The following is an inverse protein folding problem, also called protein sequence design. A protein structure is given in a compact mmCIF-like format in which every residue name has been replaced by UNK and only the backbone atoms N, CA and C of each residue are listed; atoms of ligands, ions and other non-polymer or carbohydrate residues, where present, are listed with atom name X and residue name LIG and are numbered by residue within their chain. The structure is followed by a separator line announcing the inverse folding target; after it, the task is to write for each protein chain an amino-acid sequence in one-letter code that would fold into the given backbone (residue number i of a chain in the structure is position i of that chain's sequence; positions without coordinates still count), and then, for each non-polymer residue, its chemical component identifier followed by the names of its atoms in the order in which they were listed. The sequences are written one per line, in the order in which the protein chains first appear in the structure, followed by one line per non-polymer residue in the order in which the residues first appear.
data_IF_367501841545
#
_entry.id   IF_367501841545
#
_cell.length_a   1.000
_cell.length_b   1.000
_cell.length_c   1.000
_cell.angle_alpha   90.00
_cell.angle_beta   90.00
_cell.angle_gamma   90.00
#
_symmetry.space_group_name_H-M   'P 1'
#
loop_
_entity.id
_entity.type
_entity.pdbx_description
1 polymer ?
#
# COMPACT_ATOMS: atom_id res chain seq x y z
N UNK A 1 -4.45 -14.43 -14.59
CA UNK A 1 -3.77 -14.79 -13.86
C UNK A 1 -2.63 -14.09 -14.03
N UNK A 2 -2.77 -12.39 -14.01
CA UNK A 2 -2.02 -11.72 -14.07
C UNK A 2 -2.54 -11.08 -12.67
N UNK A 3 -3.86 -10.76 -12.14
CA UNK A 3 -4.12 -10.24 -11.13
C UNK A 3 -2.87 -10.57 -9.81
N UNK A 4 -2.93 -11.85 -9.86
CA UNK A 4 -2.37 -12.41 -8.39
C UNK A 4 -0.99 -12.50 -8.68
N UNK A 5 -0.21 -12.09 -9.99
CA UNK A 5 1.40 -11.32 -9.81
C UNK A 5 1.70 -9.87 -9.83
N UNK A 6 0.46 -9.11 -9.35
CA UNK A 6 0.00 -7.26 -8.99
C UNK A 6 -0.33 -7.87 -7.91
N UNK A 7 -0.64 -8.60 -7.27
CA UNK A 7 -1.34 -8.79 -5.73
C UNK A 7 0.27 -8.86 -5.12
N UNK A 8 0.41 -9.85 -5.56
CA UNK A 8 2.13 -10.49 -4.85
C UNK A 8 3.60 -9.70 -4.84
N UNK A 9 3.41 -8.76 -6.04
CA UNK A 9 4.29 -8.03 -6.11
C UNK A 9 3.66 -6.50 -4.97
N UNK A 10 2.66 -5.79 -5.09
CA UNK A 10 2.35 -5.17 -4.27
C UNK A 10 2.77 -5.67 -2.68
N UNK A 11 2.30 -7.08 -2.08
CA UNK A 11 2.14 -7.56 -1.19
C UNK A 11 3.82 -7.65 -0.45
N UNK A 12 4.77 -7.66 -1.55
CA UNK A 12 6.12 -7.84 -0.99
C UNK A 12 6.96 -6.19 -1.16
N UNK A 13 6.35 -5.40 -1.88
CA UNK A 13 6.82 -4.30 -1.93
C UNK A 13 6.10 -3.56 -0.23
N UNK A 14 5.07 -3.80 -0.24
CA UNK A 14 4.34 -3.49 1.55
C UNK A 14 5.34 -3.94 2.57
N UNK A 15 5.94 -5.24 2.85
CA UNK A 15 6.58 -5.55 3.52
C UNK A 15 7.97 -5.01 3.83
N UNK A 16 8.54 -5.08 2.34
CA UNK A 16 9.91 -4.38 2.37
C UNK A 16 9.90 -3.18 2.78
N UNK A 17 8.93 -2.07 2.48
CA UNK A 17 9.02 -0.59 2.87
C UNK A 17 8.83 -0.73 4.50
N UNK A 18 7.77 -1.48 5.29
CA UNK A 18 7.18 -1.61 6.15
C UNK A 18 8.78 -1.76 7.05
N UNK A 19 8.99 -2.99 6.58
CA UNK A 19 10.13 -3.59 7.60
C UNK A 19 11.65 -2.44 6.98
N UNK A 20 12.01 -1.39 6.60
CA UNK A 20 12.91 -0.56 6.30
C UNK A 20 12.26 0.42 7.01
N UNK A 21 11.23 0.95 7.53
CA UNK A 21 10.48 1.98 8.26
C UNK A 21 10.66 1.70 9.18
N UNK A 22 9.53 1.01 9.78
CA UNK A 22 9.45 0.47 10.81
C UNK A 22 10.22 -0.43 12.04
N UNK A 23 11.25 -1.03 11.05
CA UNK A 23 12.30 -1.89 11.95
C UNK A 23 13.13 -1.15 12.15
N UNK A 24 14.14 -0.80 10.62
CA UNK A 24 15.26 0.12 10.85
C UNK A 24 14.70 1.82 11.32
N UNK A 25 14.18 2.47 10.73
CA UNK A 25 13.56 3.63 11.12
C UNK A 25 13.53 3.64 12.64
N UNK A 26 12.54 3.30 13.28
CA UNK A 26 12.06 3.22 14.29
C UNK A 26 12.40 2.17 15.58
N UNK A 27 13.20 1.34 15.32
CA UNK A 27 13.99 0.37 16.04
C UNK A 27 12.93 -0.79 16.26
N UNK A 28 12.02 -1.08 15.98
CA UNK A 28 11.06 -1.94 16.19
C UNK A 28 10.75 -3.15 16.15
N UNK A 29 10.96 -4.20 16.84
CA UNK A 29 11.19 -5.76 17.05
C UNK A 29 10.30 -6.71 15.60
N UNK A 30 11.27 -7.35 14.79
CA UNK A 30 10.93 -7.78 13.71
C UNK A 30 9.72 -8.25 13.76
N UNK A 31 9.30 -9.07 14.73
CA UNK A 31 8.16 -9.55 15.32
C UNK A 31 6.22 -8.84 15.04
N UNK A 32 6.90 -7.21 15.76
CA UNK A 32 5.58 -6.27 15.95
C UNK A 32 6.14 -6.07 14.63
N UNK A 33 6.79 -6.15 13.45
CA UNK A 33 6.67 -5.21 11.96
C UNK A 33 5.69 -6.09 11.35
N UNK A 34 6.37 -7.31 11.34
CA UNK A 34 5.70 -7.97 10.61
C UNK A 34 3.90 -8.35 10.78
N UNK A 35 3.46 -8.50 12.08
CA UNK A 35 2.56 -8.34 12.79
C UNK A 35 1.81 -7.06 12.47
N UNK A 36 1.85 -5.92 12.33
CA UNK A 36 1.50 -4.47 11.74
C UNK A 36 1.48 -4.31 10.52
N UNK A 37 2.29 -5.06 9.41
CA UNK A 37 2.18 -5.48 7.96
C UNK A 37 1.25 -6.47 7.64
N UNK A 38 1.10 -7.61 8.71
CA UNK A 38 -0.23 -8.37 8.33
C UNK A 38 -1.46 -7.87 8.43
N UNK A 39 -1.63 -7.32 9.84
CA UNK A 39 -2.49 -6.54 10.05
C UNK A 39 -3.30 -5.19 8.66
N UNK A 40 -2.11 -4.50 8.47
CA UNK A 40 -2.30 -3.51 7.19
C UNK A 40 -2.37 -4.24 5.83
N UNK A 41 -1.94 -5.32 5.67
CA UNK A 41 -2.31 -6.14 4.44
C UNK A 41 -4.15 -6.30 4.29
N UNK A 42 -4.36 -6.72 5.47
CA UNK A 42 -5.89 -7.49 5.49
C UNK A 42 -6.51 -5.78 5.20
N UNK A 43 -6.19 -5.08 6.62
CA UNK A 43 -7.01 -3.92 6.65
C UNK A 43 -6.97 -2.60 5.60
N UNK A 44 -5.77 -2.73 4.44
CA UNK A 44 -6.16 -1.94 3.22
C UNK A 44 -6.59 -3.14 1.97
N UNK A 45 -7.01 -4.55 2.04
CA UNK A 45 -7.33 -4.96 1.12
C UNK A 45 -8.87 -5.22 1.30
N UNK A 46 -9.42 -5.13 2.45
CA UNK A 46 -10.40 -4.85 3.07
C UNK A 46 -10.95 -3.25 2.62
N UNK A 47 -10.43 -2.47 2.88
CA UNK A 47 -10.87 -0.85 3.23
C UNK A 47 -10.62 0.04 1.99
N UNK A 48 -9.00 -0.54 1.33
CA UNK A 48 -8.48 0.24 0.33
C UNK A 48 -9.19 -0.67 -1.07
N UNK A 49 -9.13 -1.54 -1.17
CA UNK A 49 -8.85 -2.31 -2.32
C UNK A 49 -10.61 -2.86 -2.64
N UNK A 50 -11.37 -3.37 -1.84
CA UNK A 50 -12.99 -3.18 -2.38
C UNK A 50 -13.69 -2.20 -1.95
N UNK A 51 -13.51 -1.11 -0.99
CA UNK A 51 -14.22 -0.60 -0.71
C UNK A 51 -13.82 1.13 -1.67
N UNK A 52 -12.70 0.85 -1.89
CA UNK A 52 -12.08 2.51 -2.62
C UNK A 52 -11.81 2.17 -4.28
N UNK A 53 -11.36 1.30 -4.52
CA UNK A 53 -10.90 1.14 -5.76
C UNK A 53 -11.97 0.76 -6.84
N UNK A 54 -13.16 0.72 -6.57
CA UNK A 54 -14.01 0.20 -7.57
C UNK A 54 -14.70 1.54 -7.68
N UNK A 55 -14.43 2.74 -7.18
CA UNK A 55 -14.80 3.90 -7.33
C UNK A 55 -14.43 5.40 -7.58
N UNK A 56 -13.08 4.99 -7.45
CA UNK A 56 -12.30 6.56 -7.52
C UNK A 56 -10.64 6.40 -8.63
N UNK A 57 -10.90 7.06 -8.84
CA UNK A 57 -9.16 7.70 -9.81
C UNK A 57 -7.73 7.30 -8.98
N UNK A 58 -6.57 6.97 -9.81
CA UNK A 58 -5.57 6.82 -8.74
C UNK A 58 -5.08 7.14 -7.84
N UNK A 59 -5.06 8.33 -8.00
CA UNK A 59 -4.86 9.65 -6.89
C UNK A 59 -5.52 9.32 -5.58
N UNK A 60 -7.22 9.42 -5.63
CA UNK A 60 -7.77 9.06 -4.86
C UNK A 60 -7.50 7.67 -3.81
N UNK A 61 -7.54 6.44 -4.71
CA UNK A 61 -6.56 5.23 -3.89
C UNK A 61 -5.42 5.43 -3.44
N UNK A 62 -4.29 6.05 -3.79
CA UNK A 62 -3.52 6.09 -3.12
C UNK A 62 -3.60 6.80 -1.98
N UNK A 63 -4.34 8.34 -1.99
CA UNK A 63 -4.44 8.83 -0.66
C UNK A 63 -5.10 8.57 0.32
N UNK A 64 -6.20 7.35 0.07
CA UNK A 64 -6.99 6.79 0.91
C UNK A 64 -6.23 5.47 1.66
N UNK A 65 -5.59 4.93 0.91
CA UNK A 65 -4.25 3.72 1.34
C UNK A 65 -3.43 4.68 2.33
N UNK A 66 -2.75 5.89 1.86
CA UNK A 66 -1.77 6.53 3.04
C UNK A 66 -2.86 6.72 4.36
N UNK A 67 -4.09 7.11 4.33
CA UNK A 67 -5.06 7.58 5.54
C UNK A 67 -4.99 5.92 6.03
N UNK A 68 -5.33 4.88 5.88
CA UNK A 68 -5.44 3.52 5.98
C UNK A 68 -3.99 3.44 7.06
N UNK A 69 -3.19 3.26 6.09
CA UNK A 69 -1.67 3.06 6.11
C UNK A 69 -1.38 3.87 7.72
N UNK A 70 -1.54 4.82 7.59
CA UNK A 70 -1.21 5.77 8.90
C UNK A 70 -2.38 5.44 9.70
N UNK A 71 -3.08 5.23 9.82
CA UNK A 71 -4.45 5.11 11.12
C UNK A 71 -4.06 4.06 11.30
N UNK A 72 -3.91 3.07 10.69
CA UNK A 72 -3.77 1.49 11.42
C UNK A 72 -2.17 0.98 12.18
N UNK A 73 -1.06 1.94 11.69
CA UNK A 73 0.20 1.68 11.88
C UNK A 73 0.11 2.16 13.66
N UNK A 74 -0.57 3.83 13.23
CA UNK A 74 -0.62 4.50 14.63
C UNK A 74 -1.38 3.44 15.29
N UNK A 75 -2.08 3.23 15.46
CA UNK A 75 -3.22 2.37 16.65
C UNK A 75 -2.75 1.26 17.17
N UNK A 76 -1.93 0.70 15.83
CA UNK A 76 -1.46 -0.62 16.53
C UNK A 76 -0.11 -0.20 17.21
N UNK A 77 0.46 0.88 16.85
CA UNK A 77 1.87 0.73 17.66
C UNK A 77 1.38 1.45 19.24
N UNK A 78 0.49 2.02 18.94
CA UNK A 78 -0.48 2.55 20.42
C UNK A 78 -0.52 1.53 21.31
N UNK A 79 -1.78 0.34 20.31
CA UNK A 79 -2.02 -0.87 21.28
C UNK A 79 -0.57 -1.76 21.90
N UNK A 80 0.69 -1.47 21.01
CA UNK A 80 1.97 -2.38 21.47
C UNK A 80 2.60 -1.76 22.55
N UNK A 81 2.03 -0.48 23.03
CA UNK A 81 2.40 -0.01 24.54
C UNK A 81 3.67 1.34 23.89
N UNK A 82 3.82 1.67 22.63
CA UNK A 82 4.87 2.86 22.28
C UNK A 82 3.86 4.40 22.46
N UNK A 83 4.94 4.97 22.69
CA UNK A 83 4.36 6.35 23.54
C UNK A 83 3.48 7.23 22.22
N UNK A 84 2.23 7.84 22.48
CA UNK A 84 1.92 8.50 21.27
C UNK A 84 2.81 9.28 19.92
N UNK A 85 3.93 10.44 20.71
CA UNK A 85 4.42 10.57 19.70
C UNK A 85 5.11 10.25 19.19
N UNK A 86 5.68 8.83 19.58
CA UNK A 86 7.22 7.73 18.96
C UNK A 86 6.09 6.86 17.98
N UNK A 87 4.88 6.47 17.93
CA UNK A 87 3.85 5.87 17.55
C UNK A 87 3.09 6.86 16.24
N UNK A 88 2.99 8.30 16.35
CA UNK A 88 2.69 8.75 15.18
C UNK A 88 3.46 9.52 14.30
N UNK A 89 4.90 9.84 15.02
CA UNK A 89 6.29 10.11 13.42
C UNK A 89 6.28 8.60 13.14
N UNK A 90 6.83 7.76 13.66
CA UNK A 90 7.03 6.39 12.74
C UNK A 90 4.97 5.66 12.18
N UNK A 91 4.21 6.06 12.10
CA UNK A 91 3.41 5.84 11.18
C UNK A 91 3.19 6.63 10.03
N UNK A 92 3.66 8.19 10.09
CA UNK A 92 4.08 9.30 9.32
C UNK A 92 4.54 8.56 7.94
N UNK A 93 6.08 8.35 8.71
CA UNK A 93 6.66 8.14 7.71
C UNK A 93 6.72 6.81 7.21
N UNK A 94 5.83 6.15 7.71
CA UNK A 94 5.85 4.49 7.32
C UNK A 94 4.26 4.58 5.81
N UNK A 95 3.48 5.78 6.60
CA UNK A 95 2.39 6.18 5.34
C UNK A 95 2.80 7.11 4.19
N UNK A 96 3.95 7.63 4.59
CA UNK A 96 4.37 8.13 3.34
C UNK A 96 4.97 7.79 2.19
N UNK A 97 6.11 6.89 2.77
CA UNK A 97 7.09 5.67 2.23
C UNK A 97 5.74 4.42 1.44
N UNK A 98 4.97 4.03 2.20
CA UNK A 98 3.89 3.46 1.51
C UNK A 98 3.32 4.08 0.38
N UNK A 99 3.01 5.42 0.15
CA UNK A 99 1.85 6.20 -0.85
C UNK A 99 3.08 6.32 -1.94
N UNK A 100 4.33 6.69 -1.31
CA UNK A 100 5.35 6.87 -2.53
C UNK A 100 5.35 5.44 -3.35
N UNK A 101 5.45 4.56 -2.59
CA UNK A 101 6.03 3.16 -3.33
C UNK A 101 4.28 2.83 -3.84
N UNK A 102 3.17 2.82 -3.58
CA UNK A 102 2.03 2.94 -4.19
C UNK A 102 2.23 3.54 -5.66
N UNK A 103 2.48 4.83 -5.22
CA UNK A 103 2.38 6.15 -7.08
C UNK A 103 3.10 5.00 -7.69
N UNK A 104 5.04 4.60 -7.45
CA UNK A 104 5.52 3.71 -8.17
C UNK A 104 4.85 2.40 -8.86
N UNK A 105 4.40 2.17 -7.93
CA UNK A 105 3.76 0.36 -8.40
C UNK A 105 2.99 0.81 -9.51
N UNK A 106 2.17 1.87 -9.39
CA UNK A 106 0.50 2.64 -10.25
C UNK A 106 1.70 2.35 -11.58
N UNK A 107 2.46 3.58 -11.38
CA UNK A 107 3.64 3.80 -12.84
C UNK A 107 3.62 2.60 -13.37
N UNK A 108 4.43 1.82 -12.69
CA UNK A 108 4.86 0.56 -13.15
C UNK A 108 3.89 -0.90 -13.96
N UNK A 109 2.54 -0.47 -13.17
CA UNK A 109 1.43 -1.33 -13.90
C UNK A 109 1.26 -1.06 -14.99
N UNK A 110 1.08 0.35 -15.31
CA UNK A 110 0.61 1.40 -16.49
C UNK A 110 1.77 0.40 -17.45
N UNK A 111 3.21 1.08 -17.14
CA UNK A 111 4.32 1.15 -18.35
C UNK A 111 4.55 -0.70 -18.59
N UNK A 112 4.18 -1.80 -18.06
CA UNK A 112 4.31 -3.29 -18.35
C UNK A 112 2.77 -3.66 -18.95
N UNK A 113 1.75 -2.96 -19.17
CA UNK A 113 0.88 -3.59 -19.50
C UNK A 113 -0.26 -4.59 -18.26
N UNK A 114 0.34 -4.22 -17.51
CA UNK A 114 -0.30 -5.46 -16.43
C UNK A 114 -1.09 -4.89 -15.50
N UNK A 115 -1.51 -3.93 -15.71
CA UNK A 115 -2.60 -2.51 -15.56
C UNK A 115 -4.03 -3.26 -16.49
N UNK A 116 -5.25 -3.62 -16.10
CA UNK A 116 -6.16 -3.49 -17.61
C UNK A 116 -6.37 -2.77 -18.12
N UNK A 117 -5.64 -2.94 -19.25
CA UNK A 117 -5.28 -2.42 -20.91
C UNK A 117 -6.17 -3.45 -21.18
N UNK A 118 -7.45 -2.75 -21.21
CA UNK A 118 -8.92 -2.95 -22.10
C UNK A 118 -8.04 -2.77 -23.18
N UNK A 119 -7.59 -3.75 -24.23
CA UNK A 119 -7.63 -3.47 -25.96
C UNK A 119 -8.69 -2.56 -26.62
N UNK A 120 -8.68 -1.15 -26.33
CA UNK A 120 -9.25 -0.49 -27.52
C UNK A 120 -8.37 0.03 -28.25
N UNK A 121 -7.66 -0.46 -29.04
CA UNK A 121 -6.76 0.03 -30.19
C UNK A 121 -7.09 -1.01 -31.34
N UNK A 122 -8.56 -1.08 -32.13
CA UNK A 122 -9.56 -1.61 -32.78
C UNK A 122 -10.55 -0.72 -33.01
N UNK A 123 -10.61 0.40 -33.60
CA UNK A 123 -11.07 0.38 -35.02
C UNK A 123 -10.58 2.34 -35.14
N UNK A 124 -9.57 2.12 -36.01
CA UNK A 124 -9.22 2.91 -36.61
C UNK A 124 -8.67 2.90 -38.17
N UNK A 125 -9.03 0.87 -38.73
CA UNK A 125 -8.71 1.44 -39.58
C UNK A 125 -9.59 0.10 -40.57
N UNK A 126 -10.77 0.89 -41.16
CA UNK A 126 -11.65 0.57 -42.40
C UNK A 126 -12.18 1.77 -43.21
N UNK A 127 -11.07 2.55 -43.41
CA UNK A 127 -11.98 2.68 -45.11
C UNK A 127 -12.17 4.02 -45.71
#
# INVERSE_FOLDING_TARGET
MEHVKALAIKGAMTIVILYLVLGLGSGFHFEHTLFITLVLGAVSYLLGDLFILPKTNNITATLADLGVAFLTIWLMSLAMGTTADTAALAAFFAAAAMAAGEYIFHFYLIHKNLGFSNHRRLETRTE
#
